data_IF_182587852241
#
_entry.id   IF_182587852241
#
_cell.length_a   1.000
_cell.length_b   1.000
_cell.length_c   1.000
_cell.angle_alpha   90.00
_cell.angle_beta   90.00
_cell.angle_gamma   90.00
#
_symmetry.space_group_name_H-M   'P 1'
#
loop_
_entity.id
_entity.type
_entity.pdbx_description
1 polymer ?
#
# COMPACT_ATOMS: atom_id res chain seq x y z
N UNK A 1 -28.64 -31.11 69.60
CA UNK A 1 -28.76 -31.02 67.81
C UNK A 1 -29.97 -31.15 67.92
N UNK A 2 -30.47 -30.07 67.02
CA UNK A 2 -30.02 -28.82 66.13
C UNK A 2 -31.08 -27.37 66.34
N UNK A 3 -30.14 -25.81 66.65
CA UNK A 3 -31.39 -24.96 66.72
C UNK A 3 -31.49 -24.83 65.42
N UNK A 4 -32.77 -24.60 64.61
CA UNK A 4 -33.24 -23.71 63.64
C UNK A 4 -32.68 -22.40 63.82
N UNK A 5 -31.59 -21.49 63.36
CA UNK A 5 -31.54 -20.48 63.19
C UNK A 5 -32.26 -20.08 61.65
N UNK A 6 -33.35 -19.16 62.07
CA UNK A 6 -33.96 -17.93 60.93
C UNK A 6 -33.36 -17.39 60.66
N UNK A 7 -32.77 -17.57 58.83
CA UNK A 7 -32.51 -16.57 58.13
C UNK A 7 -33.78 -15.69 57.85
N UNK A 8 -33.72 -14.21 58.41
CA UNK A 8 -34.93 -13.35 58.05
C UNK A 8 -34.50 -13.08 56.71
N UNK A 9 -35.05 -13.41 55.28
CA UNK A 9 -34.72 -12.82 54.34
C UNK A 9 -35.36 -11.33 54.99
N UNK A 10 -34.67 -10.47 54.43
CA UNK A 10 -34.88 -8.76 54.51
C UNK A 10 -35.58 -8.43 53.30
N UNK A 11 -36.72 -7.85 53.30
CA UNK A 11 -37.64 -7.63 51.77
C UNK A 11 -36.49 -6.35 51.42
N UNK A 12 -35.70 -5.96 52.11
CA UNK A 12 -34.42 -4.88 51.18
C UNK A 12 -33.95 -5.56 50.32
N UNK A 13 -33.64 -6.83 50.21
CA UNK A 13 -32.94 -7.60 49.56
C UNK A 13 -33.56 -7.75 48.17
N UNK A 14 -34.90 -8.38 47.98
CA UNK A 14 -36.00 -8.39 47.20
C UNK A 14 -36.04 -7.23 46.21
N UNK A 15 -36.18 -5.82 47.33
CA UNK A 15 -36.40 -4.41 46.68
C UNK A 15 -35.26 -4.23 45.70
N UNK A 16 -34.20 -4.31 46.59
CA UNK A 16 -32.92 -4.24 45.49
C UNK A 16 -32.85 -4.71 44.66
N UNK A 17 -32.90 -6.19 44.08
CA UNK A 17 -32.95 -7.05 43.06
C UNK A 17 -33.81 -6.67 42.51
N UNK A 18 -34.89 -6.28 42.79
CA UNK A 18 -36.01 -5.70 41.64
C UNK A 18 -35.47 -4.71 41.26
N UNK A 19 -35.40 -3.22 41.99
CA UNK A 19 -34.52 -2.07 41.50
C UNK A 19 -33.56 -2.37 40.56
N UNK A 20 -32.40 -2.95 40.98
CA UNK A 20 -31.30 -3.73 39.76
C UNK A 20 -32.05 -4.48 38.48
N UNK A 21 -33.37 -4.85 38.23
CA UNK A 21 -33.79 -5.51 37.33
C UNK A 21 -34.38 -4.55 36.23
N UNK A 22 -35.47 -3.17 36.78
CA UNK A 22 -35.56 -2.25 36.35
C UNK A 22 -34.10 -1.75 35.57
N UNK A 23 -33.48 -0.92 36.42
CA UNK A 23 -32.10 -0.64 35.89
C UNK A 23 -31.44 -1.13 34.79
N UNK A 24 -31.72 -2.68 34.88
CA UNK A 24 -30.94 -3.44 33.73
C UNK A 24 -31.71 -3.27 32.54
N UNK A 25 -33.15 -3.48 32.47
CA UNK A 25 -33.89 -3.73 31.29
C UNK A 25 -34.32 -1.76 30.83
N UNK A 26 -34.53 -1.23 32.07
CA UNK A 26 -34.36 0.41 31.41
C UNK A 26 -33.36 0.77 30.38
N UNK A 27 -31.75 0.10 31.15
CA UNK A 27 -30.69 0.43 30.29
C UNK A 27 -30.46 -0.07 28.90
N UNK A 28 -30.96 -1.45 29.37
CA UNK A 28 -30.91 -2.23 27.75
C UNK A 28 -31.87 -1.16 26.75
N UNK A 29 -33.45 -1.23 26.99
CA UNK A 29 -34.19 -0.21 26.36
C UNK A 29 -33.42 1.34 25.88
N UNK A 30 -32.69 1.36 26.67
CA UNK A 30 -32.07 3.05 26.07
C UNK A 30 -31.34 2.71 25.35
N UNK A 31 -30.05 1.36 25.69
CA UNK A 31 -29.03 1.11 25.05
C UNK A 31 -29.25 0.37 23.66
N UNK A 32 -29.87 -0.38 23.14
CA UNK A 32 -31.26 -1.28 22.80
C UNK A 32 -31.02 -0.13 21.09
N UNK A 33 -31.57 0.61 21.14
CA UNK A 33 -31.98 1.84 20.19
C UNK A 33 -30.59 2.28 19.28
N UNK A 34 -29.89 2.65 20.16
CA UNK A 34 -28.75 3.09 20.30
C UNK A 34 -27.27 2.32 19.64
N UNK A 35 -27.76 1.34 19.96
CA UNK A 35 -27.26 -0.01 19.41
C UNK A 35 -27.40 -0.44 18.41
N UNK A 36 -28.37 -0.30 17.98
CA UNK A 36 -29.61 -0.91 16.69
C UNK A 36 -29.39 0.60 15.50
N UNK A 37 -29.41 1.82 16.26
CA UNK A 37 -29.25 2.85 15.39
C UNK A 37 -27.47 2.72 14.64
N UNK A 38 -26.50 2.71 15.52
CA UNK A 38 -25.19 2.31 15.65
C UNK A 38 -24.89 1.40 14.39
N UNK A 39 -25.66 0.36 14.60
CA UNK A 39 -25.09 -0.85 13.56
C UNK A 39 -25.95 -0.86 12.15
N UNK A 40 -27.60 -0.01 12.29
CA UNK A 40 -27.85 0.34 11.07
C UNK A 40 -27.07 1.92 10.48
N UNK A 41 -26.63 2.28 10.70
CA UNK A 41 -25.49 3.40 10.42
C UNK A 41 -24.44 3.12 10.55
N UNK A 42 -23.64 2.16 10.60
CA UNK A 42 -22.76 1.13 10.28
C UNK A 42 -23.23 0.49 9.23
N UNK A 43 -24.44 0.30 8.70
CA UNK A 43 -24.92 -0.71 7.82
C UNK A 43 -25.53 -0.07 6.41
N UNK A 44 -25.27 1.30 6.93
CA UNK A 44 -25.23 2.42 5.85
C UNK A 44 -24.03 2.61 4.68
N UNK A 45 -23.47 1.62 4.05
CA UNK A 45 -22.87 1.13 3.50
C UNK A 45 -21.48 1.38 3.91
N UNK A 46 -21.34 -0.11 4.23
CA UNK A 46 -20.14 -0.80 3.98
C UNK A 46 -20.01 -1.14 2.66
N UNK A 47 -19.00 0.48 2.26
CA UNK A 47 -18.70 0.21 0.96
C UNK A 47 -18.14 -0.93 0.85
N UNK A 48 -18.31 -1.99 -0.13
CA UNK A 48 -17.62 -3.36 -0.36
C UNK A 48 -16.00 -3.12 -0.38
N UNK A 49 -15.34 -4.35 0.36
CA UNK A 49 -14.27 -4.06 0.27
C UNK A 49 -13.90 -4.95 -1.21
N UNK A 50 -13.61 -3.55 -1.79
CA UNK A 50 -13.16 -3.35 -2.97
C UNK A 50 -13.60 -4.38 -4.62
N UNK A 51 -14.80 -3.19 -4.36
CA UNK A 51 -16.11 -4.53 -5.97
C UNK A 51 -15.47 -4.04 -6.86
N UNK A 52 -14.53 -3.22 -7.28
CA UNK A 52 -13.67 -3.55 -8.68
C UNK A 52 -12.66 -4.52 -8.74
N UNK A 53 -12.06 -4.91 -7.59
CA UNK A 53 -10.76 -6.15 -7.90
C UNK A 53 -11.18 -6.64 -8.46
N UNK A 54 -12.61 -7.42 -8.42
CA UNK A 54 -12.75 -8.66 -9.10
C UNK A 54 -13.53 -8.35 -10.46
N UNK A 55 -13.10 -7.12 -11.23
CA UNK A 55 -13.82 -6.40 -12.69
C UNK A 55 -12.74 -6.94 -13.42
N UNK A 56 -11.42 -7.54 -13.10
CA UNK A 56 -10.78 -7.71 -14.27
C UNK A 56 -9.84 -9.26 -13.70
N UNK A 57 -9.90 -9.91 -14.67
CA UNK A 57 -8.23 -11.07 -14.36
C UNK A 57 -7.09 -10.62 -14.58
N UNK A 58 -5.97 -11.09 -14.29
CA UNK A 58 -4.71 -10.94 -14.51
C UNK A 58 -4.52 -10.32 -15.43
N UNK A 59 -4.71 -11.47 -16.50
CA UNK A 59 -4.78 -11.35 -18.00
C UNK A 59 -5.30 -9.65 -18.47
N UNK A 60 -6.36 -9.67 -18.13
CA UNK A 60 -7.11 -8.20 -18.71
C UNK A 60 -6.47 -7.07 -17.83
N UNK A 61 -5.81 -7.34 -16.70
CA UNK A 61 -5.02 -6.40 -15.64
C UNK A 61 -3.16 -6.06 -17.19
N UNK A 62 -2.99 -7.33 -17.39
CA UNK A 62 -1.49 -7.48 -18.24
C UNK A 62 -1.90 -6.37 -19.40
N UNK A 63 -3.02 -6.87 -20.30
CA UNK A 63 -3.62 -6.29 -21.18
C UNK A 63 -3.06 -4.43 -21.62
N UNK A 64 -3.49 -3.92 -19.65
CA UNK A 64 -3.69 -2.53 -19.72
C UNK A 64 -1.95 -2.28 -19.41
N UNK A 65 -1.13 -3.12 -19.41
CA UNK A 65 0.26 -2.62 -19.55
C UNK A 65 1.20 -2.56 -20.72
N UNK A 66 2.57 -1.74 -20.67
CA UNK A 66 2.86 -1.24 -21.99
C UNK A 66 3.29 -2.68 -22.71
N UNK A 67 3.30 -2.56 -23.84
CA UNK A 67 3.76 -3.70 -24.89
C UNK A 67 4.98 -3.25 -25.42
N UNK A 68 6.06 -4.08 -26.28
CA UNK A 68 7.04 -4.03 -26.39
C UNK A 68 7.32 -2.53 -27.37
N UNK A 69 6.12 -2.73 -28.34
CA UNK A 69 6.28 -1.52 -28.96
C UNK A 69 6.09 -0.21 -28.55
N UNK A 70 5.72 0.07 -27.22
CA UNK A 70 5.88 1.36 -26.75
C UNK A 70 6.89 1.30 -25.85
N UNK A 71 7.67 0.13 -25.80
CA UNK A 71 9.40 0.78 -25.32
C UNK A 71 10.39 0.76 -26.52
N UNK A 72 11.52 1.41 -25.87
CA UNK A 72 12.40 2.15 -26.90
C UNK A 72 12.78 0.75 -27.87
N UNK A 73 12.86 0.94 -29.32
CA UNK A 73 12.63 -0.27 -30.15
C UNK A 73 14.40 -0.81 -30.03
N UNK A 74 15.37 -0.57 -29.50
CA UNK A 74 16.56 -1.29 -28.91
C UNK A 74 16.16 -2.32 -27.26
N UNK A 75 15.15 -1.39 -26.79
CA UNK A 75 15.06 -2.15 -25.23
C UNK A 75 14.54 -3.55 -25.94
N UNK A 76 14.88 -5.23 -25.06
CA UNK A 76 13.88 -6.13 -24.80
C UNK A 76 12.91 -5.79 -23.90
N UNK A 77 12.04 -6.63 -23.86
CA UNK A 77 10.90 -6.57 -22.67
C UNK A 77 10.56 -7.61 -22.48
N UNK A 78 9.70 -8.28 -21.05
CA UNK A 78 9.35 -9.06 -20.87
C UNK A 78 8.42 -9.31 -20.34
N UNK A 79 7.54 -9.60 -20.51
CA UNK A 79 5.77 -9.78 -19.80
C UNK A 79 5.40 -10.84 -18.66
N UNK A 80 5.17 -10.11 -17.60
CA UNK A 80 4.92 -11.30 -16.50
C UNK A 80 3.50 -11.28 -16.20
N UNK A 81 2.49 -12.31 -16.68
CA UNK A 81 1.28 -11.96 -16.43
C UNK A 81 0.43 -12.80 -15.41
N UNK A 82 1.44 -13.85 -14.23
CA UNK A 82 0.82 -13.78 -13.11
C UNK A 82 1.82 -13.95 -12.50
N UNK A 83 1.49 -12.97 -11.21
CA UNK A 83 2.53 -12.71 -10.50
C UNK A 83 2.13 -13.29 -9.15
N UNK A 84 0.67 -14.15 -8.67
CA UNK A 84 0.41 -14.21 -7.52
C UNK A 84 -1.13 -14.64 -7.76
N UNK A 85 -1.38 -15.89 -6.88
CA UNK A 85 -2.64 -16.65 -6.60
C UNK A 85 -2.90 -16.31 -5.24
N UNK A 86 -2.17 -15.22 -4.39
CA UNK A 86 -2.75 -15.31 -3.15
C UNK A 86 -3.55 -13.83 -3.17
N UNK A 87 -4.83 -13.93 -2.47
CA UNK A 87 -5.54 -12.94 -2.41
C UNK A 87 -5.67 -12.69 -1.09
N UNK A 88 -5.28 -11.06 -0.63
CA UNK A 88 -5.66 -10.71 0.62
C UNK A 88 -4.56 -9.49 0.72
N UNK A 89 -4.99 -9.15 2.33
CA UNK A 89 -3.72 -8.03 2.74
C UNK A 89 -2.74 -8.72 3.35
N UNK A 90 -1.86 -8.49 2.94
CA UNK A 90 -0.53 -8.97 3.89
C UNK A 90 0.28 -6.99 4.18
N UNK A 91 0.21 -7.58 5.95
CA UNK A 91 1.20 -6.50 6.77
C UNK A 91 2.70 -6.80 6.35
N UNK A 92 3.79 -6.15 5.30
CA UNK A 92 4.52 -6.42 5.38
C UNK A 92 5.53 -5.93 6.00
N UNK A 93 6.08 -7.00 6.90
CA UNK A 93 7.14 -6.80 8.25
C UNK A 93 8.08 -6.32 7.50
N UNK A 94 8.60 -4.79 8.09
CA UNK A 94 9.36 -4.09 7.98
C UNK A 94 10.73 -4.84 8.29
N UNK A 95 11.74 -5.48 7.49
CA UNK A 95 12.69 -6.50 8.04
C UNK A 95 13.77 -6.03 7.34
N UNK A 96 14.54 -5.24 7.61
CA UNK A 96 15.80 -4.34 7.01
C UNK A 96 16.90 -5.60 6.91
N UNK A 97 16.60 -7.00 7.06
CA UNK A 97 17.62 -8.17 6.54
C UNK A 97 19.01 -7.63 6.82
N UNK A 98 19.29 -6.91 8.06
CA UNK A 98 20.34 -6.46 8.62
C UNK A 98 21.19 -5.76 7.64
N UNK A 99 20.91 -4.91 7.00
CA UNK A 99 20.99 -3.97 6.01
C UNK A 99 21.08 -2.70 6.71
N UNK A 100 20.72 -2.58 8.26
CA UNK A 100 21.24 -1.35 9.24
C UNK A 100 20.62 -0.43 8.26
N UNK A 101 19.41 -0.07 8.20
CA UNK A 101 18.63 1.39 8.13
C UNK A 101 18.50 1.86 9.30
N UNK A 102 19.11 3.32 9.37
CA UNK A 102 18.09 4.64 10.29
C UNK A 102 17.61 5.45 9.50
N UNK A 103 16.47 5.87 9.95
CA UNK A 103 15.79 4.66 11.15
C UNK A 103 15.52 3.55 10.16
N UNK A 104 15.19 2.57 10.84
CA UNK A 104 14.53 0.92 10.23
C UNK A 104 13.26 1.69 9.46
N UNK A 105 12.20 2.20 9.84
CA UNK A 105 10.94 2.53 8.69
C UNK A 105 11.08 2.91 7.39
N UNK A 106 12.27 3.58 6.67
CA UNK A 106 12.97 4.07 6.02
C UNK A 106 13.29 2.69 5.22
N UNK A 107 13.53 1.67 5.59
CA UNK A 107 13.88 0.52 5.04
C UNK A 107 12.92 0.41 3.77
N UNK A 108 11.26 0.44 3.70
CA UNK A 108 10.40 0.45 3.17
C UNK A 108 10.21 1.61 1.99
N UNK A 109 11.48 2.40 2.12
CA UNK A 109 11.75 3.44 0.66
C UNK A 109 12.42 3.19 -0.19
N UNK A 110 13.25 1.99 -0.10
CA UNK A 110 14.19 1.85 -1.13
C UNK A 110 13.52 0.72 -1.84
N UNK A 111 13.68 0.52 -3.03
CA UNK A 111 12.53 -0.13 -3.93
C UNK A 111 11.27 -0.19 -3.94
N UNK A 112 10.54 -0.97 -4.25
CA UNK A 112 9.13 -0.48 -4.97
C UNK A 112 8.76 -0.54 -2.94
N UNK A 113 7.56 0.14 -2.76
CA UNK A 113 7.41 0.27 -1.48
C UNK A 113 6.08 -0.15 -1.29
N UNK A 114 5.90 -0.61 -0.18
CA UNK A 114 4.21 -1.33 -0.64
C UNK A 114 3.03 -0.33 -0.35
N UNK A 115 2.13 -0.01 -1.23
CA UNK A 115 1.25 0.69 -1.58
C UNK A 115 0.00 0.41 -0.61
N UNK A 116 0.00 -1.14 0.23
CA UNK A 116 -1.60 -1.53 -0.06
C UNK A 116 -2.26 -1.96 -0.82
N UNK A 117 -1.62 -2.44 -2.22
CA UNK A 117 -1.93 -2.91 -3.22
C UNK A 117 -1.03 -4.83 -3.52
N UNK A 118 -1.49 -5.15 -3.74
CA UNK A 118 -1.02 -6.88 -4.85
C UNK A 118 -0.81 -7.05 -6.26
N UNK A 119 0.66 -6.92 -6.25
CA UNK A 119 0.81 -7.11 -8.13
C UNK A 119 0.18 -8.23 -9.00
N UNK A 120 -0.62 -7.65 -9.50
CA UNK A 120 -1.80 -8.56 -10.48
C UNK A 120 -0.41 -8.72 -11.51
N UNK A 121 -0.02 -8.07 -12.81
CA UNK A 121 1.00 -7.97 -13.69
C UNK A 121 1.55 -6.90 -13.90
N UNK A 122 2.92 -7.23 -14.62
CA UNK A 122 4.04 -6.42 -14.55
C UNK A 122 4.46 -6.62 -15.67
N UNK A 123 5.39 -5.81 -15.75
CA UNK A 123 5.85 -5.65 -17.71
C UNK A 123 7.29 -4.91 -17.12
N UNK A 124 8.54 -5.62 -17.81
CA UNK A 124 9.63 -4.58 -17.48
C UNK A 124 10.87 -4.31 -18.91
N UNK A 125 11.39 -3.41 -18.63
CA UNK A 125 12.33 -3.32 -20.02
C UNK A 125 13.91 -3.32 -20.09
N UNK A 126 14.71 -3.95 -20.69
CA UNK A 126 15.87 -3.92 -20.34
C UNK A 126 16.78 -3.09 -21.50
N UNK A 127 17.17 -2.02 -21.19
CA UNK A 127 18.13 -1.62 -22.08
C UNK A 127 19.66 -1.93 -22.45
N UNK A 128 19.82 -3.00 -23.51
CA UNK A 128 21.36 -3.37 -23.89
C UNK A 128 22.34 -2.59 -23.42
N UNK A 129 22.44 -1.05 -23.51
CA UNK A 129 23.15 -0.29 -23.18
C UNK A 129 23.49 0.02 -21.63
N UNK A 130 22.53 -0.23 -20.97
CA UNK A 130 22.93 0.08 -19.22
C UNK A 130 24.17 -0.67 -19.02
N UNK A 131 25.25 0.06 -18.60
CA UNK A 131 26.36 -1.09 -18.09
C UNK A 131 26.47 -1.85 -16.66
N UNK A 132 24.91 -1.22 -16.04
CA UNK A 132 24.71 -1.56 -14.33
C UNK A 132 24.29 -2.48 -14.33
N UNK A 133 24.95 -3.67 -12.99
CA UNK A 133 24.21 -4.38 -12.68
C UNK A 133 23.17 -4.22 -11.53
N UNK A 134 21.72 -3.43 -11.90
CA UNK A 134 21.00 -3.08 -11.32
C UNK A 134 20.27 -4.38 -10.41
N UNK A 135 20.47 -4.76 -9.05
CA UNK A 135 19.81 -5.58 -8.37
C UNK A 135 18.89 -6.67 -9.11
N UNK A 136 18.30 -6.36 -10.19
CA UNK A 136 17.27 -7.33 -10.38
C UNK A 136 17.30 -7.22 -12.01
N UNK A 137 18.05 -6.31 -12.80
CA UNK A 137 18.46 -6.11 -14.19
C UNK A 137 17.40 -5.36 -15.12
N UNK A 138 16.39 -4.88 -14.27
CA UNK A 138 15.11 -4.46 -14.74
C UNK A 138 15.36 -2.55 -14.69
N UNK A 139 15.90 -2.13 -16.06
CA UNK A 139 15.80 -0.57 -16.39
C UNK A 139 14.16 0.40 -15.84
N UNK A 140 13.45 -0.51 -16.45
CA UNK A 140 11.88 -0.01 -16.04
C UNK A 140 11.05 -1.19 -15.78
N UNK A 141 10.89 -0.77 -14.70
CA UNK A 141 9.42 -2.10 -14.03
C UNK A 141 8.05 -1.18 -13.88
N UNK A 142 6.85 -1.44 -14.56
CA UNK A 142 5.97 -1.09 -14.47
C UNK A 142 4.80 -2.63 -13.78
N UNK A 143 4.35 -2.12 -12.86
CA UNK A 143 3.28 -3.40 -12.37
C UNK A 143 1.38 -2.52 -11.91
N UNK A 144 0.94 -3.33 -12.52
CA UNK A 144 -0.54 -3.24 -11.94
C UNK A 144 -0.95 -3.76 -10.74
N UNK A 145 -1.56 -3.34 -9.66
CA UNK A 145 -1.68 -4.06 -8.38
C UNK A 145 -3.33 -3.61 -8.00
N UNK A 146 -3.93 -4.76 -7.41
CA UNK A 146 -5.40 -4.26 -7.21
C UNK A 146 -4.98 -3.79 -5.74
N UNK A 147 -6.01 -3.21 -5.35
CA UNK A 147 -5.80 -2.01 -4.13
C UNK A 147 -7.08 -2.89 -3.04
N UNK A 148 -5.96 -3.13 -1.99
CA UNK A 148 -7.05 -3.68 -0.93
C UNK A 148 -7.24 -2.92 0.11
N UNK A 149 -6.27 -2.07 0.35
CA UNK A 149 -6.43 -1.28 2.03
C UNK A 149 -6.25 0.23 1.37
N UNK A 150 -6.94 1.04 1.56
CA UNK A 150 -6.89 2.20 0.96
C UNK A 150 -6.33 3.22 1.64
N UNK A 151 -6.11 2.75 3.19
CA UNK A 151 -5.48 3.46 3.64
C UNK A 151 -3.81 3.72 3.86
N UNK A 152 -3.32 2.13 3.15
CA UNK A 152 -1.89 1.84 2.73
C UNK A 152 -1.31 2.82 1.91
N UNK A 153 -2.10 3.69 0.50
CA UNK A 153 -1.42 4.61 -0.53
C UNK A 153 -0.88 5.45 0.32
N UNK A 154 -1.93 6.10 1.48
CA UNK A 154 -1.34 7.17 2.42
C UNK A 154 -0.94 6.70 3.68
N UNK A 155 -0.74 6.11 3.62
CA UNK A 155 0.16 5.77 4.75
C UNK A 155 1.79 5.29 4.23
N UNK A 156 1.81 5.06 2.40
CA UNK A 156 3.07 4.71 2.14
C UNK A 156 3.26 6.49 1.60
N UNK A 157 2.40 7.28 1.37
CA UNK A 157 2.94 8.82 1.29
C UNK A 157 3.84 9.21 2.18
N UNK A 158 2.82 9.12 3.46
CA UNK A 158 3.38 9.40 4.47
C UNK A 158 4.78 8.78 4.78
N UNK A 159 5.02 7.60 4.85
CA UNK A 159 6.51 7.13 4.74
C UNK A 159 7.66 7.64 4.07
N UNK A 160 7.31 7.60 2.91
CA UNK A 160 7.93 8.87 1.50
C UNK A 160 8.38 9.79 2.59
N UNK A 161 7.44 10.59 2.90
CA UNK A 161 7.90 12.19 3.12
C UNK A 161 8.32 12.48 4.78
N UNK A 162 8.40 11.05 5.26
CA UNK A 162 9.31 11.23 6.73
C UNK A 162 10.51 10.78 6.54
N UNK A 163 10.68 9.78 5.09
CA UNK A 163 12.27 9.45 4.94
C UNK A 163 12.92 10.29 4.03
N UNK A 164 13.04 11.48 4.00
CA UNK A 164 13.52 12.35 3.14
C UNK A 164 14.89 12.68 2.96
N UNK A 165 15.64 12.21 4.10
CA UNK A 165 16.90 11.66 4.58
C UNK A 165 17.11 10.40 5.40
N UNK A 166 17.93 9.28 5.37
CA UNK A 166 18.45 8.72 5.92
C UNK A 166 19.62 7.59 5.25
N UNK A 167 20.44 6.65 6.66
CA UNK A 167 21.56 5.83 5.86
C UNK A 167 21.40 4.66 6.09
N UNK A 168 22.11 3.58 5.82
CA UNK A 168 22.18 2.39 5.81
C UNK A 168 23.71 1.90 5.95
N UNK A 169 23.55 0.64 6.86
CA UNK A 169 25.24 0.66 6.42
C UNK A 169 25.92 -0.13 5.58
N UNK A 170 25.00 -0.11 4.57
CA UNK A 170 25.22 -0.52 3.14
C UNK A 170 25.95 0.61 2.48
N UNK A 171 25.29 1.44 2.33
CA UNK A 171 24.84 2.70 1.09
C UNK A 171 25.05 4.29 1.43
N UNK A 172 25.46 4.28 2.66
CA UNK A 172 26.03 5.35 3.45
C UNK A 172 25.29 6.25 3.33
N UNK A 173 24.52 7.00 2.18
CA UNK A 173 23.20 8.02 2.85
C UNK A 173 22.01 7.66 1.71
N UNK A 174 21.01 7.93 2.15
CA UNK A 174 19.97 8.07 0.69
C UNK A 174 19.54 9.30 1.05
N UNK A 175 19.10 9.73 -0.53
CA UNK A 175 18.12 11.23 -0.47
C UNK A 175 16.70 11.07 -1.11
N UNK A 176 15.81 11.54 -0.72
CA UNK A 176 14.55 11.12 -1.52
C UNK A 176 14.03 12.75 -1.80
N UNK A 177 13.71 13.06 -2.92
CA UNK A 177 12.55 13.81 -3.52
C UNK A 177 11.76 13.82 -3.96
N UNK A 178 11.08 14.14 -3.41
CA UNK A 178 9.32 14.15 -4.03
C UNK A 178 9.13 15.20 -5.32
N UNK A 179 8.91 14.56 -5.99
CA UNK A 179 8.61 15.18 -7.76
C UNK A 179 7.34 15.36 -7.98
N UNK A 180 6.26 14.71 -7.58
CA UNK A 180 4.81 14.82 -7.54
C UNK A 180 3.89 14.30 -6.35
N UNK A 181 3.24 15.13 -6.31
CA UNK A 181 1.82 14.74 -4.75
C UNK A 181 0.61 15.67 -5.40
N UNK A 182 0.00 14.43 -6.25
CA UNK A 182 -1.47 14.90 -6.90
C UNK A 182 -2.23 14.06 -6.28
N UNK A 183 -3.79 14.81 -5.56
CA UNK A 183 -4.53 14.51 -5.29
C UNK A 183 -6.07 14.90 -5.24
N UNK A 184 -6.41 15.12 -6.94
CA UNK A 184 -7.63 15.59 -7.03
C UNK A 184 -8.76 15.31 -6.59
N UNK A 185 -9.95 15.52 -6.74
CA UNK A 185 -11.23 14.99 -5.41
C UNK A 185 -12.10 14.40 -6.75
N UNK A 186 -11.92 14.76 -7.79
CA UNK A 186 -12.19 13.64 -9.13
C UNK A 186 -10.80 13.36 -10.35
N UNK A 187 -10.75 12.22 -10.59
CA UNK A 187 -9.59 11.59 -11.21
C UNK A 187 -8.34 10.57 -10.57
N UNK A 188 -7.10 10.35 -11.16
CA UNK A 188 -6.47 9.59 -10.67
C UNK A 188 -5.75 10.99 -9.11
N UNK A 189 -5.18 9.69 -8.52
CA UNK A 189 -4.05 9.82 -7.52
C UNK A 189 -2.72 9.74 -7.97
N UNK A 190 -1.53 11.13 -7.90
CA UNK A 190 -0.37 10.55 -8.22
C UNK A 190 0.60 10.65 -7.23
N UNK A 191 1.30 9.86 -7.03
CA UNK A 191 2.70 10.63 -6.02
C UNK A 191 3.74 9.95 -6.98
N UNK A 192 5.11 10.67 -7.07
CA UNK A 192 6.34 10.37 -7.82
C UNK A 192 7.32 11.46 -6.57
N UNK A 193 8.65 10.55 -6.64
CA UNK A 193 9.85 10.40 -6.09
C UNK A 193 11.19 9.73 -6.81
N UNK A 194 12.13 10.33 -6.72
CA UNK A 194 13.11 9.68 -6.49
C UNK A 194 14.34 9.48 -5.40
N UNK A 195 14.58 8.48 -5.84
CA UNK A 195 14.99 8.14 -4.98
C UNK A 195 17.61 8.53 -4.59
N UNK A 196 18.17 9.25 -4.49
CA UNK A 196 19.62 9.17 -4.45
C UNK A 196 20.45 8.44 -3.36
N UNK A 197 20.78 7.43 -4.07
CA UNK A 197 21.91 6.19 -3.02
C UNK A 197 23.17 6.87 -3.01
N UNK A 198 24.26 7.05 -2.21
CA UNK A 198 25.45 7.46 -2.16
C UNK A 198 25.98 6.31 -1.62
N UNK A 199 26.69 4.83 -2.09
CA UNK A 199 27.36 3.86 -1.96
C UNK A 199 28.94 4.39 -1.59
N UNK A 200 29.38 4.57 -0.36
CA UNK A 200 30.52 4.70 0.11
C UNK A 200 31.68 3.25 -0.53
N UNK A 201 32.30 3.81 -1.13
CA UNK A 201 33.00 2.76 -1.43
C UNK A 201 34.24 3.19 -1.84
N UNK A 202 35.60 2.87 -1.27
CA UNK A 202 36.49 3.21 -1.32
C UNK A 202 37.52 2.69 -2.55
N UNK A 203 37.71 3.35 -4.01
CA UNK A 203 38.37 5.18 -3.75
C UNK A 203 37.56 6.06 -4.20
N UNK A 204 36.19 5.87 -4.45
CA UNK A 204 35.17 7.06 -4.73
C UNK A 204 33.88 6.41 -4.64
N UNK A 205 33.09 7.37 -4.13
CA UNK A 205 31.80 6.90 -3.65
C UNK A 205 30.74 7.09 -5.11
N UNK A 206 30.02 5.96 -5.15
CA UNK A 206 28.90 5.89 -6.52
C UNK A 206 27.65 6.19 -6.08
N UNK A 207 27.41 7.44 -6.53
CA UNK A 207 25.81 7.68 -6.59
C UNK A 207 24.77 7.19 -8.00
N UNK A 208 24.03 6.59 -7.55
CA UNK A 208 22.71 6.31 -8.16
C UNK A 208 21.35 6.75 -7.60
N UNK A 209 20.62 7.57 -9.18
CA UNK A 209 19.23 7.94 -8.45
C UNK A 209 17.98 6.86 -9.06
N UNK A 210 17.39 6.16 -8.43
CA UNK A 210 16.41 5.11 -8.97
C UNK A 210 15.18 6.57 -9.07
N UNK A 211 13.94 5.92 -10.09
CA UNK A 211 12.97 6.77 -9.99
C UNK A 211 11.66 6.06 -9.81
N UNK A 212 10.75 6.83 -8.88
CA UNK A 212 9.46 5.73 -8.49
C UNK A 212 8.25 7.01 -9.17
N UNK A 213 7.35 6.08 -9.32
CA UNK A 213 5.99 6.24 -10.25
C UNK A 213 5.10 5.79 -9.31
N UNK A 214 3.68 6.38 -8.98
CA UNK A 214 2.83 5.24 -8.01
C UNK A 214 1.68 6.23 -9.15
N UNK A 215 0.08 5.47 -8.89
CA UNK A 215 -0.88 6.15 -9.63
C UNK A 215 -2.43 5.22 -9.17
N UNK A 216 -2.95 5.63 -8.14
CA UNK A 216 -3.85 5.38 -7.55
C UNK A 216 -5.18 5.57 -8.33
N UNK A 217 -6.19 4.77 -8.89
CA UNK A 217 -7.73 5.21 -9.42
C UNK A 217 -8.22 3.67 -9.77
N UNK A 218 -9.40 3.84 -9.49
CA UNK A 218 -10.30 3.11 -10.16
C UNK A 218 -10.02 1.37 -8.99
N UNK A 219 -9.38 1.18 -7.54
CA UNK A 219 -9.39 0.63 -6.65
C UNK A 219 -8.30 -0.18 -7.28
N UNK A 220 -7.60 0.40 -8.17
CA UNK A 220 -6.02 -0.20 -8.81
C UNK A 220 -4.61 0.58 -8.56
N UNK A 221 -3.55 0.31 -8.13
CA UNK A 221 -2.24 1.25 -7.99
C UNK A 221 -1.30 0.47 -9.08
N UNK A 222 -1.33 1.74 -9.95
CA UNK A 222 0.01 1.86 -11.25
C UNK A 222 0.94 1.89 -10.22
N UNK A 223 2.15 0.92 -10.11
CA UNK A 223 3.63 1.15 -10.26
C UNK A 223 4.38 0.88 -10.73
N UNK A 224 5.05 2.19 -10.52
CA UNK A 224 6.14 2.43 -11.83
C UNK A 224 8.25 2.58 -10.81
N UNK A 225 8.99 1.91 -11.80
CA UNK A 225 10.31 2.03 -11.29
C UNK A 225 11.37 2.23 -12.28
N UNK A 226 12.36 3.18 -12.58
CA UNK A 226 13.36 3.26 -13.32
C UNK A 226 14.82 3.88 -12.19
N UNK A 227 15.76 2.38 -13.34
CA UNK A 227 16.91 3.17 -12.62
C UNK A 227 17.73 4.71 -13.23
N UNK A 228 18.90 4.91 -12.96
CA UNK A 228 19.18 6.11 -13.46
C UNK A 228 19.41 6.22 -15.15
N UNK A 229 19.34 7.61 -15.02
CA UNK A 229 19.00 7.64 -16.71
C UNK A 229 17.66 7.65 -17.63
N UNK A 230 16.75 6.82 -16.71
CA UNK A 230 15.39 6.70 -17.48
C UNK A 230 14.15 7.01 -17.21
N UNK A 231 13.95 8.09 -16.31
CA UNK A 231 13.31 8.56 -15.55
C UNK A 231 12.44 9.38 -17.33
N UNK A 232 12.35 10.19 -18.16
CA UNK A 232 11.49 10.18 -18.96
C UNK A 232 10.69 9.21 -19.88
N UNK A 233 11.80 8.18 -20.14
CA UNK A 233 11.12 7.22 -20.42
C UNK A 233 10.21 5.67 -19.29
N UNK A 234 9.65 6.41 -18.32
CA UNK A 234 9.16 5.87 -17.63
C UNK A 234 7.75 6.53 -17.06
N UNK A 235 8.14 7.82 -17.38
CA UNK A 235 7.10 8.99 -17.10
C UNK A 235 6.24 8.48 -18.25
N UNK A 236 7.18 8.52 -19.62
CA UNK A 236 6.24 8.64 -20.66
C UNK A 236 5.04 7.06 -20.54
N UNK A 237 5.87 5.89 -20.39
CA UNK A 237 5.37 4.42 -20.31
C UNK A 237 4.18 4.99 -19.40
N UNK A 238 4.39 5.65 -17.97
CA UNK A 238 3.57 5.46 -16.61
C UNK A 238 2.54 6.21 -17.09
N UNK A 239 2.14 7.82 -17.94
CA UNK A 239 0.94 8.64 -18.42
C UNK A 239 0.18 7.68 -19.60
N UNK A 240 1.13 6.74 -20.30
CA UNK A 240 -0.11 6.52 -21.40
C UNK A 240 -0.69 5.36 -20.90
N UNK A 241 -0.06 4.44 -19.61
CA UNK A 241 -0.72 3.55 -18.72
C UNK A 241 -1.72 4.12 -18.14
N UNK A 242 -1.02 5.02 -17.16
CA UNK A 242 -2.28 5.73 -16.39
C UNK A 242 -3.86 5.90 -17.19
N UNK A 243 -3.49 6.44 -18.30
CA UNK A 243 -4.24 6.99 -18.94
C UNK A 243 -5.47 5.31 -19.24
N UNK A 244 -4.62 4.68 -20.05
CA UNK A 244 -5.51 3.09 -20.79
C UNK A 244 -6.31 2.91 -19.21
N UNK A 245 -6.05 2.79 -18.15
CA UNK A 245 -6.37 2.48 -16.86
C UNK A 245 -7.70 3.59 -16.57
N UNK A 246 -7.46 4.88 -16.89
CA UNK A 246 -8.52 6.12 -16.33
C UNK A 246 -9.83 5.79 -17.32
N UNK A 247 -9.50 5.43 -18.97
CA UNK A 247 -10.86 5.57 -20.06
C UNK A 247 -11.09 4.10 -20.23
N UNK A 248 -10.85 2.49 -19.48
CA UNK A 248 -11.61 2.10 -18.98
C UNK A 248 -13.01 1.69 -18.45
#
# INVERSE_FOLDING_TARGET
MSGSARLRDSPRSGLIAAALCVLATAAVLITAPAVHSALRSGASGRQPLAPRLAALSDQELAQLLPKQSEFPASWTVDETTELSDTFGYFKYHVFDEGLGFDPIVCFGVVGVASTGAFDAAQVFGHDPAAQVAVADGKDILLTVGREFDRSGFDAFVGLVSRCLRFGSAVAGSYTVRILEDSRPTAGPQRFRYSLTTTISAEPADETRTDYYSYGRTSGLILTGSAGSGHQQALDALFDITLQRIVER
#
